data_IF_887548041872
#
_entry.id   IF_887548041872
#
_cell.length_a   1.000
_cell.length_b   1.000
_cell.length_c   1.000
_cell.angle_alpha   90.00
_cell.angle_beta   90.00
_cell.angle_gamma   90.00
#
_symmetry.space_group_name_H-M   'P 1'
#
loop_
_entity.id
_entity.type
_entity.pdbx_description
1 polymer ?
#
# COMPACT_ATOMS: atom_id res chain seq x y z
N UNK A 1 -1.89 9.56 9.10
CA UNK A 1 -0.92 8.24 9.24
C UNK A 1 -1.31 7.75 10.61
N UNK A 2 -2.00 6.43 10.70
CA UNK A 2 -1.23 5.38 12.01
C UNK A 2 -0.32 4.58 11.83
N UNK A 3 0.52 5.63 13.46
CA UNK A 3 1.21 4.85 13.73
C UNK A 3 1.55 2.81 13.59
N UNK A 4 2.36 2.12 12.84
CA UNK A 4 2.50 0.45 12.88
C UNK A 4 2.04 0.09 13.86
N UNK A 5 2.97 0.60 15.31
CA UNK A 5 2.26 -0.19 16.60
C UNK A 5 1.02 0.34 17.17
N UNK A 6 0.31 1.40 16.66
CA UNK A 6 -1.15 1.27 17.42
C UNK A 6 -1.91 0.10 16.67
N UNK A 7 -1.96 0.24 14.95
CA UNK A 7 -2.66 -0.56 14.57
C UNK A 7 -2.12 -1.99 14.99
N UNK A 8 -1.24 -2.67 14.78
CA UNK A 8 -0.69 -4.03 15.23
C UNK A 8 -1.25 -4.31 16.32
N UNK A 9 -1.37 -3.09 17.98
CA UNK A 9 -1.78 -3.04 19.20
C UNK A 9 -3.48 -3.46 19.55
N UNK A 10 -4.03 -2.46 18.35
CA UNK A 10 -5.70 -2.88 18.17
C UNK A 10 -5.99 -4.27 17.15
N UNK A 11 -5.01 -4.70 16.42
CA UNK A 11 -5.17 -6.01 16.18
C UNK A 11 -4.93 -7.01 17.23
N UNK A 12 -4.03 -6.78 18.20
CA UNK A 12 -4.04 -8.08 19.00
C UNK A 12 -5.13 -7.77 19.39
N UNK A 13 -5.79 -6.67 19.99
CA UNK A 13 -6.93 -6.96 20.94
C UNK A 13 -8.27 -7.39 20.64
N UNK A 14 -8.33 -7.71 19.21
CA UNK A 14 -9.21 -7.71 18.02
C UNK A 14 -9.32 -9.31 18.34
N UNK A 15 -7.81 -9.73 17.65
CA UNK A 15 -7.59 -11.49 17.77
C UNK A 15 -7.80 -12.07 19.31
N UNK A 16 -7.48 -11.38 20.33
CA UNK A 16 -7.41 -11.87 21.65
C UNK A 16 -9.09 -11.82 21.79
N UNK A 17 -9.81 -11.08 21.34
CA UNK A 17 -11.37 -11.01 22.26
C UNK A 17 -12.04 -11.55 21.49
N UNK A 18 -11.78 -12.38 20.15
CA UNK A 18 -12.39 -13.44 19.32
C UNK A 18 -11.48 -14.98 20.02
N UNK A 19 -10.54 -15.07 20.01
CA UNK A 19 -9.73 -16.33 19.78
C UNK A 19 -9.05 -16.26 21.44
N UNK A 20 -9.29 -15.61 22.33
CA UNK A 20 -8.19 -15.76 23.49
C UNK A 20 -6.97 -15.97 23.39
N UNK A 21 -6.38 -15.85 22.02
CA UNK A 21 -4.82 -16.12 21.86
C UNK A 21 -4.01 -14.61 21.55
N UNK A 22 -3.23 -14.78 22.41
CA UNK A 22 -2.21 -13.15 22.16
C UNK A 22 -1.32 -14.00 21.56
N UNK A 23 -1.48 -13.14 20.47
CA UNK A 23 -0.41 -13.07 19.03
C UNK A 23 0.64 -11.49 19.34
N UNK A 24 1.80 -12.12 19.14
CA UNK A 24 2.89 -10.73 19.02
C UNK A 24 2.74 -10.21 18.14
N UNK A 25 2.68 -8.81 18.27
CA UNK A 25 2.52 -7.49 17.47
C UNK A 25 3.61 -7.65 16.37
N UNK A 26 4.68 -7.87 16.08
CA UNK A 26 5.45 -8.12 15.11
C UNK A 26 5.10 -9.26 14.15
N UNK A 27 3.93 -10.44 14.85
CA UNK A 27 4.00 -11.23 13.75
C UNK A 27 2.99 -10.76 13.09
N UNK A 28 2.16 -9.84 13.76
CA UNK A 28 0.90 -9.62 13.05
C UNK A 28 1.43 -8.00 11.85
N UNK A 29 2.34 -7.54 12.16
CA UNK A 29 2.95 -6.74 11.50
C UNK A 29 3.63 -7.07 10.14
N UNK A 30 4.41 -8.48 10.51
CA UNK A 30 4.67 -9.60 9.46
C UNK A 30 3.47 -10.12 8.02
N UNK A 31 2.49 -10.36 8.93
CA UNK A 31 1.47 -10.85 8.21
C UNK A 31 0.64 -9.92 7.34
N UNK A 32 0.02 -8.78 7.84
CA UNK A 32 -0.65 -7.52 7.48
C UNK A 32 0.60 -6.56 6.99
N UNK A 33 1.66 -6.00 6.60
CA UNK A 33 2.08 -5.32 6.92
C UNK A 33 2.52 -4.89 5.55
N UNK A 34 2.58 -5.72 4.31
CA UNK A 34 2.26 -5.63 3.47
C UNK A 34 0.88 -5.46 2.63
N UNK A 35 -0.27 -5.11 2.91
CA UNK A 35 -1.45 -5.26 3.06
C UNK A 35 -2.03 -3.84 3.18
N UNK A 36 -1.16 -3.04 4.11
CA UNK A 36 -1.01 -1.40 5.00
C UNK A 36 -0.26 -1.00 3.89
N UNK A 37 0.91 -1.81 3.35
CA UNK A 37 1.30 -0.48 2.67
C UNK A 37 1.13 -0.26 0.87
N UNK A 38 0.62 -1.38 0.25
CA UNK A 38 -0.52 -1.33 -0.64
C UNK A 38 -1.60 -0.12 -0.99
N UNK A 39 -2.49 -0.64 0.48
CA UNK A 39 -3.67 0.27 1.14
C UNK A 39 -2.94 1.75 0.92
N UNK A 40 -1.75 2.38 1.79
CA UNK A 40 -1.32 3.53 1.91
C UNK A 40 -0.71 3.72 0.20
N UNK A 41 -0.65 3.24 -0.56
CA UNK A 41 0.34 3.65 -1.72
C UNK A 41 -1.39 3.80 -2.67
N UNK A 42 -2.20 3.12 -2.85
CA UNK A 42 -3.10 3.58 -3.50
C UNK A 42 -3.84 4.63 -3.06
N UNK A 43 -3.76 4.84 -1.30
CA UNK A 43 -4.22 6.63 -0.91
C UNK A 43 -3.73 7.38 -1.53
N UNK A 44 -1.94 7.05 -1.10
CA UNK A 44 -1.35 8.43 -2.05
C UNK A 44 -1.87 8.99 -3.29
N UNK A 45 -1.79 7.68 -4.11
CA UNK A 45 -2.28 7.84 -5.88
C UNK A 45 -3.46 8.55 -6.15
N UNK A 46 -4.46 8.14 -5.39
CA UNK A 46 -5.69 8.45 -5.68
C UNK A 46 -6.08 10.26 -5.35
N UNK A 47 -5.24 10.76 -3.99
CA UNK A 47 -5.10 11.93 -3.50
C UNK A 47 -4.64 12.86 -4.55
N UNK A 48 -3.30 12.44 -4.73
CA UNK A 48 -2.65 12.64 -5.88
C UNK A 48 -3.15 13.41 -7.32
N UNK A 49 -3.85 12.25 -7.91
CA UNK A 49 -4.81 12.08 -9.37
C UNK A 49 -6.07 12.95 -9.05
N UNK A 50 -6.50 13.32 -7.79
CA UNK A 50 -7.46 13.63 -7.33
C UNK A 50 -7.25 15.10 -7.45
N UNK A 51 -6.41 15.65 -7.64
CA UNK A 51 -5.97 17.34 -8.08
C UNK A 51 -5.82 17.18 -9.53
N UNK A 52 -5.54 15.89 -10.22
CA UNK A 52 -5.24 16.31 -11.91
C UNK A 52 -6.89 15.45 -12.33
N UNK A 53 -8.03 15.85 -11.52
CA UNK A 53 -9.50 15.93 -11.80
C UNK A 53 -9.67 14.44 -11.78
N UNK A 54 -8.93 13.26 -11.85
CA UNK A 54 -9.63 12.13 -11.83
C UNK A 54 -10.39 11.56 -10.66
N UNK A 55 -11.21 10.56 -11.00
CA UNK A 55 -12.34 10.07 -9.70
C UNK A 55 -11.84 9.42 -9.18
N UNK A 56 -11.95 9.48 -7.69
CA UNK A 56 -11.57 8.22 -6.88
C UNK A 56 -11.03 6.81 -7.24
N UNK A 57 -12.41 6.36 -8.09
CA UNK A 57 -11.85 4.76 -8.42
C UNK A 57 -11.61 4.63 -9.97
N UNK A 58 -11.49 5.74 -10.92
CA UNK A 58 -10.52 5.63 -11.83
C UNK A 58 -9.10 5.07 -11.49
N UNK A 59 -8.93 6.32 -10.35
CA UNK A 59 -7.12 6.30 -9.84
C UNK A 59 -7.02 5.14 -9.14
N UNK A 60 -7.75 4.85 -8.07
CA UNK A 60 -7.40 3.36 -7.48
C UNK A 60 -7.80 2.29 -8.77
N UNK A 61 -8.26 2.24 -9.90
CA UNK A 61 -8.47 1.24 -10.84
C UNK A 61 -6.37 1.61 -11.10
N UNK A 62 -6.19 2.43 -11.92
CA UNK A 62 -5.17 2.91 -12.45
C UNK A 62 -4.18 2.33 -11.42
N UNK A 63 -4.00 3.00 -9.76
CA UNK A 63 -2.84 2.12 -9.39
C UNK A 63 -2.76 0.72 -9.21
N UNK A 64 -3.91 0.05 -8.88
CA UNK A 64 -4.22 -1.62 -9.18
C UNK A 64 -3.44 -1.99 -10.41
N UNK A 65 -3.78 -1.27 -11.27
CA UNK A 65 -3.40 -1.94 -12.66
C UNK A 65 -1.53 -1.65 -12.35
N UNK A 66 -1.43 -1.13 -11.96
CA UNK A 66 0.25 -0.26 -12.14
C UNK A 66 0.75 -1.56 -11.20
N UNK A 67 0.37 -1.38 -9.83
CA UNK A 67 0.57 -2.60 -9.12
C UNK A 67 0.72 -4.06 -9.19
N UNK A 68 -0.58 -4.33 -10.06
CA UNK A 68 -0.19 -5.72 -10.86
C UNK A 68 0.59 -6.13 -12.43
N UNK A 69 1.22 -4.59 -12.84
CA UNK A 69 2.15 -4.76 -13.26
C UNK A 69 3.51 -5.78 -12.85
N UNK A 70 4.28 -6.17 -13.87
CA UNK A 70 5.46 -7.00 -13.22
C UNK A 70 6.84 -5.87 -13.61
N UNK A 71 7.67 -5.97 -12.78
CA UNK A 71 9.42 -5.91 -12.97
C UNK A 71 10.28 -6.95 -12.64
N UNK A 72 10.70 -7.35 -13.51
CA UNK A 72 11.63 -8.66 -13.62
C UNK A 72 10.80 -10.15 -13.72
N UNK A 73 9.71 -10.09 -14.28
CA UNK A 73 8.81 -10.81 -13.83
C UNK A 73 8.04 -11.61 -12.38
N UNK A 74 8.38 -10.45 -11.17
CA UNK A 74 7.83 -10.21 -10.22
C UNK A 74 6.95 -9.27 -9.98
N UNK A 75 5.45 -9.52 -9.71
CA UNK A 75 4.49 -8.15 -9.69
C UNK A 75 5.17 -7.30 -8.41
N UNK A 76 4.90 -5.90 -8.81
CA UNK A 76 5.28 -4.72 -7.76
C UNK A 76 4.53 -5.29 -6.58
N UNK A 77 3.12 -5.91 -6.69
CA UNK A 77 2.66 -5.74 -5.24
C UNK A 77 3.18 -6.50 -4.57
N UNK A 78 4.17 -7.70 -5.14
CA UNK A 78 4.73 -8.45 -4.46
C UNK A 78 5.92 -8.15 -3.77
N UNK A 79 6.49 -7.25 -4.23
CA UNK A 79 7.96 -6.49 -4.37
C UNK A 79 7.72 -5.25 -3.18
N UNK A 80 6.50 -5.03 -3.17
CA UNK A 80 5.72 -4.32 -1.93
C UNK A 80 6.00 -4.69 -0.71
N UNK A 81 5.18 -5.90 -0.51
CA UNK A 81 5.42 -6.70 0.82
C UNK A 81 6.74 -6.83 1.18
N UNK A 82 7.78 -6.76 0.26
CA UNK A 82 9.39 -6.78 1.24
C UNK A 82 9.93 -5.70 1.42
N UNK A 83 10.13 -5.27 2.72
CA UNK A 83 10.42 -4.31 3.24
C UNK A 83 11.93 -3.95 3.09
N UNK A 84 12.61 -4.56 2.58
CA UNK A 84 13.82 -4.09 1.40
C UNK A 84 13.58 -3.03 0.57
N UNK A 85 12.61 -3.42 -0.85
CA UNK A 85 12.65 -3.41 -1.67
C UNK A 85 11.14 -2.30 -1.99
N UNK A 86 10.61 -2.34 -0.64
CA UNK A 86 9.48 -1.17 -0.80
C UNK A 86 9.64 0.38 -1.32
N UNK A 87 10.95 1.03 -0.05
CA UNK A 87 11.24 2.18 -0.59
C UNK A 87 10.97 2.72 -2.05
N UNK A 88 11.82 1.60 -2.73
CA UNK A 88 12.33 1.37 -4.08
C UNK A 88 10.60 1.67 -4.81
N UNK A 89 9.93 0.81 -4.84
CA UNK A 89 8.92 0.78 -4.98
C UNK A 89 7.80 1.69 -4.81
N UNK A 90 7.56 2.26 -4.02
CA UNK A 90 7.20 4.06 -3.86
C UNK A 90 7.58 4.97 -4.51
N UNK A 91 9.11 4.83 -4.59
CA UNK A 91 9.49 5.37 -5.86
C UNK A 91 9.40 5.62 -7.09
N UNK A 92 9.27 4.46 -7.60
CA UNK A 92 8.84 4.54 -8.90
C UNK A 92 7.37 4.86 -8.60
N UNK A 93 6.72 4.42 -8.39
CA UNK A 93 5.24 4.95 -8.57
C UNK A 93 4.93 6.35 -8.31
N UNK A 94 5.31 6.92 -7.35
CA UNK A 94 5.46 8.57 -7.39
C UNK A 94 6.02 9.33 -8.89
N UNK A 95 6.80 8.40 -9.11
CA UNK A 95 7.75 8.67 -10.75
C UNK A 95 6.43 8.49 -11.84
N UNK A 96 5.75 7.20 -11.70
CA UNK A 96 4.60 6.85 -12.49
C UNK A 96 3.97 8.39 -12.35
N UNK A 97 3.32 8.53 -11.54
CA UNK A 97 1.96 9.54 -11.37
C UNK A 97 2.47 10.76 -11.76
N UNK A 98 3.59 11.31 -11.39
CA UNK A 98 4.12 12.26 -12.26
C UNK A 98 4.69 12.30 -13.26
N UNK A 99 4.57 11.53 -14.14
CA UNK A 99 4.83 11.34 -15.97
C UNK A 99 3.15 11.02 -16.44
N UNK A 100 2.20 10.75 -15.62
CA UNK A 100 1.01 11.07 -15.89
C UNK A 100 0.31 11.89 -15.52
N UNK A 101 0.18 12.60 -14.77
CA UNK A 101 0.40 13.71 -14.87
C UNK A 101 0.37 15.10 -15.47
N UNK A 102 2.13 14.68 -16.20
CA UNK A 102 2.35 15.87 -17.29
C UNK A 102 1.77 15.43 -18.37
N UNK A 103 1.05 14.00 -18.79
CA UNK A 103 0.78 13.77 -20.06
C UNK A 103 -0.62 13.93 -19.72
N UNK A 104 -1.19 14.63 -19.16
CA UNK A 104 -2.57 14.53 -19.05
C UNK A 104 -3.11 16.33 -19.08
N UNK A 105 -2.19 17.25 -18.66
CA UNK A 105 -1.91 18.77 -18.63
C UNK A 105 -1.80 19.16 -20.07
#
# INVERSE_FOLDING_TARGET
>A
MIRNFGRNLLLQRRVHHFSRVVVPTFELQNANGGVYEEADLIEEWCLDRELDGLKPLDAATEAMSWLRGEEDGVRRQALLKDSQRRSTVRRQARAHVRELSRNTG
#
